data_IF_084664166565
#
_entry.id   IF_084664166565
#
_cell.length_a   1.000
_cell.length_b   1.000
_cell.length_c   1.000
_cell.angle_alpha   90.00
_cell.angle_beta   90.00
_cell.angle_gamma   90.00
#
_symmetry.space_group_name_H-M   'P 1'
#
loop_
_entity.id
_entity.type
_entity.pdbx_description
1 polymer ?
#
# COMPACT_ATOMS: atom_id res chain seq x y z
N UNK A 1 16.35 36.66 37.76
CA UNK A 1 15.37 36.68 36.34
C UNK A 1 15.70 35.52 36.10
N UNK A 2 16.72 34.72 36.00
CA UNK A 2 16.82 33.62 35.06
C UNK A 2 16.63 32.23 35.08
N UNK A 3 16.05 32.02 36.61
CA UNK A 3 15.24 30.88 36.95
C UNK A 3 14.03 30.60 36.67
N UNK A 4 12.99 31.67 36.44
CA UNK A 4 11.87 31.78 36.41
C UNK A 4 11.54 31.29 34.49
N UNK A 5 12.45 32.21 33.41
CA UNK A 5 12.55 31.76 32.52
C UNK A 5 12.50 30.16 32.20
N UNK A 6 13.71 29.57 32.11
CA UNK A 6 14.05 27.65 32.50
C UNK A 6 12.59 26.80 32.55
N UNK A 7 12.46 27.40 33.63
CA UNK A 7 10.87 26.36 34.37
C UNK A 7 9.57 26.63 33.45
N UNK A 8 9.40 28.01 33.03
CA UNK A 8 8.52 27.94 31.74
C UNK A 8 9.02 27.48 30.42
N UNK A 9 10.27 27.58 30.47
CA UNK A 9 10.40 26.81 28.80
C UNK A 9 10.15 25.35 29.21
N UNK A 10 11.10 24.88 29.92
CA UNK A 10 10.75 23.45 30.23
C UNK A 10 9.31 22.87 30.71
N UNK A 11 8.01 23.71 31.09
CA UNK A 11 6.70 23.50 31.03
C UNK A 11 6.06 23.39 29.59
N UNK A 12 6.69 24.43 28.83
CA UNK A 12 5.99 24.58 27.36
C UNK A 12 6.56 22.82 26.88
N UNK A 13 7.71 22.85 26.69
CA UNK A 13 8.67 21.34 25.89
C UNK A 13 7.73 20.16 26.85
N UNK A 14 6.97 20.12 27.81
CA UNK A 14 6.56 19.14 28.35
C UNK A 14 5.25 18.87 28.00
N UNK A 15 4.80 19.88 27.87
CA UNK A 15 3.13 20.12 27.27
C UNK A 15 3.49 20.03 25.84
N UNK A 16 3.90 20.22 24.95
CA UNK A 16 4.43 19.30 23.52
C UNK A 16 4.52 18.06 23.59
N UNK A 17 5.53 17.51 24.38
CA UNK A 17 5.76 16.20 24.77
C UNK A 17 4.14 15.60 24.78
N UNK A 18 3.44 16.16 25.96
CA UNK A 18 2.21 15.23 26.32
C UNK A 18 0.86 15.73 25.36
N UNK A 19 0.98 16.87 23.98
CA UNK A 19 0.24 16.93 22.81
C UNK A 19 0.55 15.94 22.10
N UNK A 20 1.81 15.81 21.78
CA UNK A 20 2.39 14.97 20.78
C UNK A 20 2.02 13.05 20.85
N UNK A 21 1.46 12.79 22.58
CA UNK A 21 1.41 11.68 23.08
C UNK A 21 0.14 11.23 22.77
N UNK A 22 -0.92 12.50 22.36
CA UNK A 22 -2.39 12.25 22.62
C UNK A 22 -2.77 12.39 20.78
N UNK A 23 -1.90 12.59 20.24
CA UNK A 23 -2.00 12.17 18.47
C UNK A 23 -2.38 10.75 18.29
N UNK A 24 -3.93 10.22 18.55
CA UNK A 24 -4.35 9.03 18.25
C UNK A 24 -4.42 8.60 16.82
N UNK A 25 -3.53 8.05 15.73
CA UNK A 25 -4.70 8.03 14.97
C UNK A 25 -5.35 7.11 15.06
N UNK A 26 -6.78 7.96 14.05
CA UNK A 26 -7.71 7.08 13.86
C UNK A 26 -7.78 5.87 13.07
N UNK A 27 -6.76 5.32 12.92
CA UNK A 27 -6.61 4.13 12.51
C UNK A 27 -8.20 2.86 12.45
N UNK A 28 -8.91 2.60 11.39
CA UNK A 28 -9.74 2.14 11.55
C UNK A 28 -9.35 0.61 11.42
N UNK A 29 -10.48 -0.14 12.25
CA UNK A 29 -10.00 -1.22 12.91
C UNK A 29 -9.98 -2.52 12.15
N UNK A 30 -9.20 -3.10 11.41
CA UNK A 30 -8.76 -4.19 10.76
C UNK A 30 -10.21 -4.91 10.38
N UNK A 31 -11.16 -5.00 9.40
CA UNK A 31 -12.13 -5.43 9.07
C UNK A 31 -12.65 -7.01 9.39
N UNK A 32 -11.81 -7.45 8.14
CA UNK A 32 -11.49 -8.69 7.92
C UNK A 32 -10.21 -9.40 8.02
N UNK A 33 -10.42 -10.79 8.23
CA UNK A 33 -8.65 -11.43 9.04
C UNK A 33 -7.58 -11.27 7.91
N UNK A 34 -8.09 -10.79 6.61
CA UNK A 34 -7.29 -11.32 5.39
C UNK A 34 -8.32 -10.79 4.03
N UNK A 35 -7.27 -10.02 3.35
CA UNK A 35 -7.72 -9.68 1.60
C UNK A 35 -6.59 -10.06 0.49
N UNK A 36 -7.77 -11.54 0.10
CA UNK A 36 -6.98 -11.78 -1.37
C UNK A 36 -7.44 -11.42 -2.43
N UNK A 37 -6.71 -10.81 -3.49
CA UNK A 37 -7.24 -10.06 -4.75
C UNK A 37 -6.91 -11.09 -5.76
N UNK A 38 -8.11 -11.46 -6.88
CA UNK A 38 -7.70 -11.82 -7.97
C UNK A 38 -8.20 -10.86 -9.14
N UNK A 39 -7.62 -11.12 -10.38
CA UNK A 39 -7.90 -10.10 -11.15
C UNK A 39 -7.12 -9.66 -12.03
N UNK A 40 -6.97 -8.47 -12.82
CA UNK A 40 -5.90 -7.83 -14.05
C UNK A 40 -5.40 -6.75 -13.76
N UNK A 41 -4.83 -6.59 -14.64
CA UNK A 41 -4.58 -4.93 -14.51
C UNK A 41 -4.82 -3.86 -13.27
N UNK A 42 -6.37 -3.87 -13.29
CA UNK A 42 -6.91 -3.09 -12.87
C UNK A 42 -6.64 -3.23 -11.50
N UNK A 43 -6.28 -4.10 -10.65
CA UNK A 43 -6.45 -4.47 -9.48
C UNK A 43 -4.60 -5.17 -9.24
N UNK A 44 -3.69 -5.57 -10.38
CA UNK A 44 -2.46 -5.47 -10.04
C UNK A 44 -1.44 -4.62 -9.87
N UNK A 45 -0.38 -4.94 -8.11
CA UNK A 45 0.27 -4.02 -7.94
C UNK A 45 2.22 -4.60 -8.00
N UNK A 46 2.83 -5.23 -9.38
CA UNK A 46 3.30 -5.69 -9.33
C UNK A 46 3.79 -6.71 -9.64
N UNK A 47 2.68 -7.96 -10.54
CA UNK A 47 2.97 -9.62 -10.02
C UNK A 47 3.81 -9.51 -11.47
N UNK A 48 3.93 -8.90 -12.05
CA UNK A 48 4.25 -8.87 -13.81
C UNK A 48 5.57 -8.39 -14.07
N UNK A 49 5.92 -8.04 -13.16
CA UNK A 49 7.35 -7.15 -12.85
C UNK A 49 8.76 -7.61 -13.40
N UNK A 50 8.78 -8.75 -13.02
CA UNK A 50 9.72 -9.57 -13.06
C UNK A 50 9.23 -10.63 -14.46
N UNK A 51 8.08 -11.19 -15.24
CA UNK A 51 7.85 -11.74 -16.35
C UNK A 51 8.25 -10.80 -17.61
N UNK A 52 8.45 -12.15 -18.71
CA UNK A 52 9.10 -11.32 -19.64
C UNK A 52 7.83 -11.52 -20.42
N UNK A 53 7.32 -10.14 -20.24
CA UNK A 53 5.81 -9.81 -21.16
C UNK A 53 5.98 -8.14 -20.73
N UNK A 54 5.02 -7.48 -22.17
CA UNK A 54 5.22 -5.69 -21.97
C UNK A 54 3.49 -5.67 -21.35
N UNK A 55 3.25 -6.83 -20.77
CA UNK A 55 1.32 -6.63 -20.06
C UNK A 55 2.73 -6.09 -18.55
N UNK A 56 3.32 -5.12 -18.09
CA UNK A 56 3.77 -4.45 -17.13
C UNK A 56 3.46 -3.14 -16.69
N UNK A 57 3.81 -2.26 -15.41
CA UNK A 57 3.56 -0.83 -15.22
C UNK A 57 4.40 -0.34 -13.93
N UNK A 58 5.93 -1.15 -14.41
CA UNK A 58 6.82 -0.94 -13.59
C UNK A 58 8.15 0.82 -14.36
N UNK A 59 7.41 1.67 -14.61
CA UNK A 59 7.63 2.54 -15.34
C UNK A 59 7.15 3.54 -15.39
N UNK A 60 7.46 4.66 -15.63
CA UNK A 60 7.18 6.33 -15.49
C UNK A 60 6.12 6.25 -17.49
N UNK A 61 4.47 6.77 -17.43
CA UNK A 61 3.92 7.42 -16.10
C UNK A 61 3.52 7.17 -14.67
N UNK A 62 3.40 5.45 -14.43
CA UNK A 62 2.77 4.88 -13.87
C UNK A 62 3.76 5.09 -12.15
N UNK A 63 3.04 4.82 -11.57
CA UNK A 63 3.31 5.42 -10.43
C UNK A 63 3.95 6.62 -9.90
N UNK A 64 4.05 7.71 -10.77
CA UNK A 64 4.22 9.36 -10.67
C UNK A 64 3.83 9.62 -9.71
N UNK A 65 2.63 8.51 -8.97
CA UNK A 65 1.65 10.07 -7.77
C UNK A 65 2.16 8.70 -6.38
N UNK A 66 3.00 7.89 -6.99
CA UNK A 66 3.11 6.42 -5.49
C UNK A 66 4.26 6.40 -4.62
N UNK A 67 4.10 6.81 -3.23
CA UNK A 67 5.61 6.88 -2.90
C UNK A 67 6.86 6.31 -3.27
N UNK A 68 6.90 5.46 -3.21
CA UNK A 68 7.95 4.76 -3.79
C UNK A 68 8.27 4.57 -5.24
N UNK A 69 7.49 5.39 -6.28
CA UNK A 69 7.36 4.75 -7.96
C UNK A 69 6.63 4.51 -8.59
N UNK A 70 7.32 3.88 -9.46
CA UNK A 70 6.62 2.82 -10.76
C UNK A 70 6.72 1.26 -9.94
N UNK A 71 5.70 1.06 -9.01
CA UNK A 71 5.70 -0.17 -8.44
C UNK A 71 4.92 -1.70 -9.22
N UNK A 72 3.85 -1.20 -10.63
CA UNK A 72 3.57 -2.35 -11.27
C UNK A 72 1.81 -2.11 -11.25
N UNK A 73 1.48 -1.22 -10.12
CA UNK A 73 0.06 -0.92 -10.41
C UNK A 73 0.02 0.20 -11.60
N UNK A 74 -0.81 0.12 -12.76
CA UNK A 74 -1.88 0.37 -13.90
C UNK A 74 -2.56 1.25 -13.86
N UNK A 75 -1.77 2.46 -13.04
CA UNK A 75 -2.14 3.90 -12.31
C UNK A 75 -1.21 4.79 -11.64
N UNK A 76 -1.26 6.05 -11.97
CA UNK A 76 0.11 7.00 -11.13
C UNK A 76 0.26 6.75 -10.07
N UNK A 77 -0.73 6.46 -8.73
CA UNK A 77 -0.95 6.00 -7.64
C UNK A 77 -1.36 4.39 -7.11
N UNK A 78 -2.17 5.08 -6.53
CA UNK A 78 -2.94 3.33 -5.80
C UNK A 78 -3.80 2.93 -6.39
N UNK A 79 -4.22 1.74 -7.22
CA UNK A 79 -5.18 1.33 -7.55
C UNK A 79 -6.70 0.87 -6.62
N UNK A 80 -7.70 0.39 -7.06
CA UNK A 80 -8.75 0.23 -6.48
C UNK A 80 -8.31 -1.03 -5.44
N UNK A 81 -7.93 -2.05 -5.27
CA UNK A 81 -7.52 -2.97 -4.29
C UNK A 81 -6.77 -2.39 -3.30
N UNK A 82 -6.07 -1.27 -3.54
CA UNK A 82 -5.16 -0.77 -2.37
C UNK A 82 -6.54 0.61 -1.76
N UNK A 83 -7.34 0.99 -2.18
CA UNK A 83 -8.50 2.20 -1.42
C UNK A 83 -9.34 1.22 -0.53
N UNK A 84 -9.46 -0.05 -1.25
CA UNK A 84 -10.08 -1.09 -0.74
C UNK A 84 -9.40 -1.65 0.23
N UNK A 85 -8.50 -2.21 0.36
CA UNK A 85 -7.45 -2.75 1.52
C UNK A 85 -7.39 -1.59 2.91
N UNK A 86 -7.09 -0.54 2.21
CA UNK A 86 -7.37 0.97 3.36
C UNK A 86 -9.19 1.34 3.66
N UNK A 87 -9.52 0.94 2.83
CA UNK A 87 -11.39 1.25 3.85
C UNK A 87 -11.23 -0.17 4.90
N UNK A 88 -11.11 -1.04 4.14
CA UNK A 88 -11.24 -2.40 5.26
C UNK A 88 -9.72 -2.06 6.40
N UNK A 89 -9.32 -1.42 6.61
CA UNK A 89 -8.14 -1.37 8.16
C UNK A 89 -6.91 -1.74 7.41
N UNK A 90 -6.52 -1.93 6.77
CA UNK A 90 -4.96 -2.51 6.82
C UNK A 90 -4.19 -1.26 6.38
N UNK A 91 -2.72 -1.69 7.79
CA UNK A 91 -1.94 -0.22 7.44
C UNK A 91 -1.17 -0.66 6.82
N UNK A 92 -0.82 -1.90 5.97
CA UNK A 92 0.44 -1.74 5.03
C UNK A 92 -0.93 -2.42 3.76
N UNK A 93 0.07 -2.01 2.64
CA UNK A 93 -0.67 -2.79 1.40
C UNK A 93 -0.41 -4.40 1.00
N UNK A 94 -1.58 -5.57 0.79
CA UNK A 94 -1.61 -6.45 0.29
C UNK A 94 -0.26 -6.30 -0.39
N UNK A 95 0.56 -7.40 -0.38
CA UNK A 95 1.99 -8.52 -1.07
C UNK A 95 1.33 -8.29 -2.75
N UNK A 96 1.78 -8.32 -3.54
CA UNK A 96 1.72 -9.36 -4.59
C UNK A 96 1.91 -10.83 -4.53
N UNK A 97 1.89 -11.40 -5.08
CA UNK A 97 2.15 -12.87 -5.02
C UNK A 97 3.29 -13.25 -5.43
N UNK A 98 4.07 -12.11 -6.40
CA UNK A 98 5.26 -12.56 -6.98
C UNK A 98 6.31 -12.22 -5.68
N UNK A 99 6.24 -11.33 -4.70
CA UNK A 99 6.86 -10.84 -3.53
C UNK A 99 6.17 -11.72 -2.27
N UNK A 100 5.16 -11.78 -1.94
CA UNK A 100 4.85 -12.02 -0.71
C UNK A 100 5.68 -13.39 -0.42
N UNK A 101 5.86 -13.78 1.03
CA UNK A 101 6.74 -14.76 1.71
C UNK A 101 6.14 -15.25 3.19
N UNK A 102 6.24 -16.42 3.59
CA UNK A 102 5.73 -16.66 5.06
C UNK A 102 4.39 -16.10 5.65
N UNK A 103 4.96 -15.19 6.33
CA UNK A 103 3.47 -15.23 7.28
C UNK A 103 2.94 -14.37 6.81
N UNK A 104 3.23 -13.09 6.26
CA UNK A 104 2.37 -12.23 5.35
C UNK A 104 1.02 -12.95 4.57
N UNK A 105 1.39 -14.07 4.05
CA UNK A 105 0.74 -14.44 3.40
C UNK A 105 -1.10 -14.70 3.82
N UNK A 106 -0.58 -14.92 5.39
CA UNK A 106 -1.76 -14.84 6.10
C UNK A 106 -2.90 -13.80 6.10
N UNK A 107 -2.27 -13.00 5.68
CA UNK A 107 -3.05 -11.19 5.84
C UNK A 107 -3.45 -11.24 4.52
N UNK A 108 -3.32 -12.06 3.65
CA UNK A 108 -3.86 -11.40 2.04
C UNK A 108 -2.60 -11.44 0.91
N UNK A 109 -3.15 -12.03 -0.44
CA UNK A 109 -2.44 -11.86 -1.43
C UNK A 109 -2.87 -11.67 -2.69
N UNK A 110 -2.34 -10.49 -3.31
CA UNK A 110 -2.80 -9.95 -4.81
C UNK A 110 -2.59 -10.95 -5.51
N UNK A 111 -3.09 -11.84 -6.01
CA UNK A 111 -2.70 -12.52 -7.80
C UNK A 111 -3.34 -12.21 -8.90
N UNK A 112 -3.60 -10.28 -8.51
CA UNK A 112 -4.10 -9.81 -9.81
C UNK A 112 -3.00 -10.15 -10.61
N UNK A 113 -3.07 -9.83 -12.17
CA UNK A 113 -2.12 -9.86 -13.07
C UNK A 113 -2.31 -8.93 -14.43
N UNK A 114 -1.82 -8.25 -14.64
CA UNK A 114 -2.09 -7.72 -15.84
C UNK A 114 -1.84 -8.52 -17.35
N UNK A 115 -3.31 -8.10 -17.76
CA UNK A 115 -3.72 -9.53 -19.14
C UNK A 115 -4.02 -10.60 -18.43
N UNK A 116 -4.53 -11.01 -17.54
CA UNK A 116 -4.97 -12.03 -17.05
C UNK A 116 -6.62 -11.90 -17.64
N UNK A 117 -7.51 -12.70 -17.76
CA UNK A 117 -8.63 -13.20 -18.26
C UNK A 117 -9.21 -14.68 -17.51
N UNK A 118 -10.34 -14.87 -18.22
CA UNK A 118 -11.15 -15.89 -18.00
C UNK A 118 -10.72 -17.21 -18.70
N UNK A 119 -10.18 -16.76 -19.95
CA UNK A 119 -10.51 -17.59 -21.55
C UNK A 119 -9.04 -17.65 -21.30
N UNK A 120 -8.43 -19.03 -21.89
CA UNK A 120 -7.03 -19.15 -22.48
C UNK A 120 -6.50 -18.32 -23.30
N UNK A 121 -7.19 -17.82 -24.23
CA UNK A 121 -6.86 -17.06 -25.59
C UNK A 121 -6.69 -15.63 -24.78
N UNK A 122 -7.00 -15.29 -23.70
CA UNK A 122 -7.04 -13.88 -23.13
C UNK A 122 -5.21 -13.74 -22.41
N UNK A 123 -4.85 -12.46 -23.17
CA UNK A 123 -3.44 -12.10 -22.79
C UNK A 123 -2.62 -12.33 -24.37
N UNK A 124 -2.57 -13.42 -24.69
CA UNK A 124 -1.77 -13.98 -25.51
C UNK A 124 -1.14 -13.08 -26.46
N UNK A 125 -1.71 -11.76 -26.96
CA UNK A 125 -1.23 -10.69 -27.94
C UNK A 125 -0.80 -9.74 -27.03
N UNK A 126 -0.76 -9.68 -26.11
CA UNK A 126 0.00 -8.60 -25.01
C UNK A 126 1.58 -8.58 -24.33
#
# INVERSE_FOLDING_TARGET
MGTKTWHLALVIVLMIILNLSTISRVDGEQQVPCYFIFGDSLLDNGNNNALQTNVKANYLPYGIDFPTGPTGRFSNGRNIADITAELLGFVEYIPSFATARGREILKGVNYASGGAGIRDETGQNL
#
